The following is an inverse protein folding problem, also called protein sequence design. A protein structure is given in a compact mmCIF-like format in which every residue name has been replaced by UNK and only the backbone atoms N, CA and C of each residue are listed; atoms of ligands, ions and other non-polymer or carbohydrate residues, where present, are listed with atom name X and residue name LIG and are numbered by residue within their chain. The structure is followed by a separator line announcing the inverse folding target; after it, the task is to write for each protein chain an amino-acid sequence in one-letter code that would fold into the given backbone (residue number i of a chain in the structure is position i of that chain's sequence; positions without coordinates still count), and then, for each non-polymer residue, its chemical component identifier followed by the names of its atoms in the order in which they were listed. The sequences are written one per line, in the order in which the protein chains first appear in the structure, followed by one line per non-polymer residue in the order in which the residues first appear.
data_IF_560999247018
#
_entry.id   IF_560999247018
#
_cell.length_a   1.000
_cell.length_b   1.000
_cell.length_c   1.000
_cell.angle_alpha   90.00
_cell.angle_beta   90.00
_cell.angle_gamma   90.00
#
_symmetry.space_group_name_H-M   'P 1'
#
loop_
_entity.id
_entity.type
_entity.pdbx_description
1 polymer ?
#
# COMPACT_ATOMS: atom_id res chain seq x y z
N UNK A 1 13.80 -12.09 8.13
CA UNK A 1 11.93 -12.15 7.42
C UNK A 1 11.57 -10.67 7.32
N UNK A 2 11.06 -10.77 6.27
CA UNK A 2 10.62 -9.43 6.16
C UNK A 2 9.20 -8.97 5.67
N UNK A 3 9.32 -8.50 7.32
CA UNK A 3 7.73 -8.07 7.55
C UNK A 3 7.11 -7.18 6.95
N UNK A 4 7.74 -5.64 6.28
CA UNK A 4 7.38 -4.77 5.75
C UNK A 4 6.88 -5.83 4.30
N UNK A 5 7.87 -6.65 3.95
CA UNK A 5 7.37 -7.29 2.47
C UNK A 5 5.81 -7.80 2.44
N UNK A 6 5.69 -8.08 3.85
CA UNK A 6 4.53 -9.32 4.04
C UNK A 6 3.29 -7.89 3.73
N UNK A 7 3.50 -7.03 4.81
CA UNK A 7 2.41 -6.18 4.97
C UNK A 7 2.03 -5.37 3.48
N UNK A 8 3.04 -5.14 2.55
CA UNK A 8 2.86 -4.28 1.53
C UNK A 8 2.32 -5.51 0.44
N UNK A 9 2.54 -7.16 0.42
CA UNK A 9 1.82 -7.75 -0.17
C UNK A 9 0.27 -7.96 0.24
N UNK A 10 0.18 -7.94 1.37
CA UNK A 10 -1.60 -7.83 2.23
C UNK A 10 -2.22 -6.71 1.60
N UNK A 11 -1.47 -5.34 1.62
CA UNK A 11 -2.21 -4.04 1.17
C UNK A 11 -2.46 -4.10 -0.83
N UNK A 12 -1.51 -4.80 -0.98
CA UNK A 12 -1.87 -4.86 -2.37
C UNK A 12 -2.67 -5.82 -2.92
N UNK A 13 -2.67 -7.04 -2.19
CA UNK A 13 -4.33 -7.60 -2.26
C UNK A 13 -5.49 -6.75 -1.75
N UNK A 14 -5.70 -5.96 -1.33
CA UNK A 14 -6.82 -4.97 -0.69
C UNK A 14 -7.05 -4.42 -2.04
N UNK A 15 -5.96 -3.99 -3.01
CA UNK A 15 -6.58 -2.83 -3.65
C UNK A 15 -7.69 -2.98 -4.81
N UNK A 16 -8.80 -4.33 -4.92
CA UNK A 16 -9.74 -3.97 -5.61
C UNK A 16 -10.69 -4.16 -4.48
N UNK A 17 -10.42 -4.46 -3.32
CA UNK A 17 -11.18 -4.29 -2.24
C UNK A 17 -12.12 -3.05 -1.89
N UNK A 18 -13.08 -3.43 -0.90
CA UNK A 18 -14.19 -2.02 -0.72
C UNK A 18 -13.24 -0.94 0.54
N UNK A 19 -13.31 0.32 0.58
CA UNK A 19 -12.58 1.23 1.12
C UNK A 19 -12.57 0.89 3.03
N UNK A 20 -13.51 -0.14 3.35
CA UNK A 20 -13.91 0.00 4.22
C UNK A 20 -12.80 -1.22 4.72
N UNK A 21 -12.67 -2.54 4.57
CA UNK A 21 -11.41 -3.21 4.41
C UNK A 21 -10.51 -2.38 4.27
N UNK A 22 -9.63 -1.91 3.31
CA UNK A 22 -8.63 -1.31 3.32
C UNK A 22 -8.35 -0.24 4.70
N UNK A 23 -8.95 0.59 5.02
CA UNK A 23 -9.23 1.17 5.94
C UNK A 23 -8.60 0.31 7.37
N UNK A 24 -9.44 -0.68 7.43
CA UNK A 24 -10.27 -1.64 8.67
C UNK A 24 -7.73 -2.41 8.58
N UNK A 25 -7.29 -2.39 7.28
CA UNK A 25 -5.92 -3.40 7.48
C UNK A 25 -5.44 -1.86 7.75
N UNK A 26 -5.62 -0.63 7.08
CA UNK A 26 -4.68 0.45 7.48
C UNK A 26 -4.56 0.79 9.07
N UNK A 27 -5.46 0.59 9.36
CA UNK A 27 -5.63 1.24 11.14
C UNK A 27 -4.62 0.01 11.72
N UNK A 28 -4.62 -1.08 11.28
CA UNK A 28 -3.97 -2.40 12.38
C UNK A 28 -2.13 -1.82 11.78
N UNK A 29 -1.99 -1.67 10.70
CA UNK A 29 -0.63 -1.00 10.30
C UNK A 29 -0.38 0.55 10.46
N UNK A 30 -1.45 1.12 10.68
CA UNK A 30 -0.86 3.07 10.89
C UNK A 30 -0.57 3.50 10.13
N UNK A 31 -1.96 4.41 9.83
CA UNK A 31 -2.22 5.26 8.53
C UNK A 31 -0.55 5.57 7.79
N UNK A 32 0.39 6.27 8.61
CA UNK A 32 1.72 7.00 8.27
C UNK A 32 2.54 5.84 7.70
N UNK A 33 2.51 4.82 8.37
CA UNK A 33 3.64 3.42 7.92
C UNK A 33 3.20 3.09 6.97
N UNK A 34 1.60 2.36 6.84
CA UNK A 34 0.99 2.10 5.73
C UNK A 34 1.30 3.12 4.31
N UNK A 35 1.15 4.02 4.08
CA UNK A 35 1.58 5.33 2.95
C UNK A 35 2.47 5.51 3.08
N UNK A 36 3.59 5.15 4.07
CA UNK A 36 5.07 5.55 3.84
C UNK A 36 5.45 4.23 2.80
N UNK A 37 5.09 3.04 2.89
CA UNK A 37 5.89 1.78 3.15
C UNK A 37 5.29 1.67 1.43
N UNK A 38 3.83 2.04 0.70
CA UNK A 38 3.34 2.02 -0.21
C UNK A 38 4.21 3.29 -1.40
N UNK A 39 4.45 4.12 -0.79
CA UNK A 39 4.99 5.34 -1.61
C UNK A 39 6.89 4.89 -2.13
N UNK A 40 7.32 4.17 -0.65
CA UNK A 40 8.54 4.08 -0.67
C UNK A 40 9.00 2.43 -1.53
N UNK A 41 7.91 1.55 -1.87
CA UNK A 41 8.02 0.44 -3.11
C UNK A 41 7.61 1.24 -4.37
N UNK A 42 6.55 2.28 -4.48
CA UNK A 42 6.41 2.25 -5.73
C UNK A 42 7.70 3.17 -6.08
N UNK A 43 8.57 3.77 -5.50
CA UNK A 43 9.37 4.38 -5.82
C UNK A 43 10.45 3.13 -6.38
N UNK A 44 10.87 2.44 -5.05
CA UNK A 44 11.55 1.38 -5.57
C UNK A 44 11.50 0.82 -6.70
N UNK A 45 9.89 0.26 -7.16
CA UNK A 45 9.67 -0.25 -8.40
C UNK A 45 9.42 0.29 -9.63
N UNK A 46 9.78 1.63 -9.39
CA UNK A 46 9.42 1.90 -10.73
C UNK A 46 10.68 1.79 -11.98
N UNK A 47 11.69 1.05 -11.74
CA UNK A 47 12.58 1.14 -12.72
C UNK A 47 12.19 -0.28 -12.90
N UNK A 48 11.86 -1.63 -11.98
CA UNK A 48 11.95 -3.09 -12.36
C UNK A 48 10.41 -3.16 -12.24
N UNK A 49 9.20 -2.89 -12.07
CA UNK A 49 8.16 -3.25 -11.72
C UNK A 49 6.93 -2.17 -11.68
N UNK A 50 6.68 -1.74 -12.76
CA UNK A 50 5.96 -0.75 -13.05
C UNK A 50 4.40 -1.10 -12.88
N UNK A 51 4.44 -2.07 -13.37
CA UNK A 51 2.01 -2.11 -12.92
C UNK A 51 1.92 -2.28 -11.55
N UNK A 52 3.16 -3.11 -10.80
CA UNK A 52 3.24 -2.76 -8.91
C UNK A 52 3.64 -2.06 -8.74
N UNK A 53 4.38 -0.70 -8.64
CA UNK A 53 4.62 0.57 -8.31
C UNK A 53 3.21 1.28 -8.61
N UNK A 54 2.40 1.29 -9.97
CA UNK A 54 1.87 1.98 -10.28
C UNK A 54 0.15 1.85 -8.78
N UNK A 55 0.56 0.17 -8.53
CA UNK A 55 -0.55 -0.42 -7.82
C UNK A 55 -0.11 0.66 -6.36
N UNK A 56 0.65 0.61 -6.29
CA UNK A 56 1.55 1.21 -4.75
C UNK A 56 1.14 2.23 -4.73
N UNK A 57 1.49 3.15 -5.69
CA UNK A 57 1.19 4.00 -5.69
C UNK A 57 -0.52 4.91 -5.21
N UNK A 58 -1.21 3.90 -6.27
CA UNK A 58 -2.84 3.98 -6.00
C UNK A 58 -3.24 4.28 -4.53
N UNK A 59 -2.63 2.73 -3.98
CA UNK A 59 -3.05 2.57 -2.51
C UNK A 59 -2.74 3.71 -1.97
N UNK A 60 -1.35 4.26 -2.08
CA UNK A 60 -0.94 5.80 -0.88
C UNK A 60 -2.05 5.90 -1.06
N UNK A 61 -2.37 6.69 -2.58
CA UNK A 61 -3.38 8.16 -2.82
C UNK A 61 -4.73 7.81 -2.28
N UNK A 62 -4.95 6.66 -2.32
CA UNK A 62 -6.57 6.13 -2.01
C UNK A 62 -6.67 6.25 -0.19
N UNK A 63 -5.26 5.68 0.51
CA UNK A 63 -5.29 6.00 1.77
C UNK A 63 -5.55 7.65 2.19
N UNK A 64 -4.53 8.12 1.40
CA UNK A 64 -4.81 9.81 2.11
C UNK A 64 -6.28 10.41 1.30
N UNK A 65 -6.61 9.81 0.39
CA UNK A 65 -7.76 10.38 0.52
C UNK A 65 -9.13 10.00 1.09
N UNK A 66 -9.02 8.88 1.90
CA UNK A 66 -9.72 8.37 2.39
C UNK A 66 -9.83 8.76 4.29
N UNK A 67 -8.24 9.35 4.60
CA UNK A 67 -7.81 9.64 5.81
C UNK A 67 -7.93 11.08 6.00
#
# INVERSE_FOLDING_TARGET
MDTEHCTITELLALKDAPDDALLDQVEVIGERAARHMLTDEAARLQHTDLPVATDCATLADRIDTLI
#
